data_IF_812143176658
#
_entry.id   IF_812143176658
#
_cell.length_a   1.000
_cell.length_b   1.000
_cell.length_c   1.000
_cell.angle_alpha   90.00
_cell.angle_beta   90.00
_cell.angle_gamma   90.00
#
_symmetry.space_group_name_H-M   'P 1'
#
loop_
_entity.id
_entity.type
_entity.pdbx_description
1 polymer ?
#
# COMPACT_ATOMS: atom_id res chain seq x y z
N UNK A 1 -1.05 11.52 7.32
CA UNK A 1 -1.05 10.91 8.32
C UNK A 1 -0.71 11.64 9.83
N UNK A 2 0.66 12.40 9.32
CA UNK A 2 1.06 13.04 10.62
C UNK A 2 0.41 13.99 11.43
N UNK A 3 -0.20 14.87 10.83
CA UNK A 3 -1.30 15.93 11.49
C UNK A 3 -2.87 15.75 10.96
N UNK A 4 -3.12 14.49 10.78
CA UNK A 4 -4.51 13.95 10.13
C UNK A 4 -5.51 14.51 11.58
N UNK A 5 -5.27 14.39 12.65
CA UNK A 5 -6.17 14.63 14.09
C UNK A 5 -6.06 16.08 13.90
N UNK A 6 -5.17 16.53 13.99
CA UNK A 6 -5.49 18.15 14.07
C UNK A 6 -6.10 19.15 12.83
N UNK A 7 -6.07 18.42 11.42
CA UNK A 7 -6.84 18.94 10.75
C UNK A 7 -8.65 18.84 11.01
N UNK A 8 -8.69 17.10 11.05
CA UNK A 8 -9.65 16.96 11.44
C UNK A 8 -10.74 18.00 12.68
N UNK A 9 -9.95 18.30 13.90
CA UNK A 9 -10.60 18.66 14.76
C UNK A 9 -10.62 20.31 14.65
N UNK A 10 -9.88 20.52 13.58
CA UNK A 10 -9.56 22.31 13.11
C UNK A 10 -10.90 22.17 11.82
N UNK A 11 -11.09 21.10 11.26
CA UNK A 11 -12.16 20.80 10.51
C UNK A 11 -13.93 21.19 11.11
N UNK A 12 -13.94 19.84 12.17
CA UNK A 12 -14.89 19.98 13.31
C UNK A 12 -14.83 21.53 13.86
N UNK A 13 -14.38 22.01 14.00
CA UNK A 13 -14.26 23.55 15.22
C UNK A 13 -14.97 25.11 14.19
N UNK A 14 -14.54 24.61 13.01
CA UNK A 14 -14.92 25.58 11.92
C UNK A 14 -16.32 25.26 11.37
N UNK A 15 -16.79 24.18 11.81
CA UNK A 15 -17.87 23.80 10.63
C UNK A 15 -17.52 23.33 9.15
N UNK A 16 -16.75 23.17 9.04
CA UNK A 16 -15.91 22.86 7.59
C UNK A 16 -15.78 21.48 7.16
N UNK A 17 -15.74 20.49 5.73
CA UNK A 17 -15.35 19.69 5.53
C UNK A 17 -13.71 19.40 4.95
N UNK A 18 -13.54 18.29 5.93
CA UNK A 18 -12.12 18.36 5.44
C UNK A 18 -12.06 17.14 4.60
N UNK A 19 -11.87 17.14 2.63
CA UNK A 19 -11.54 16.08 1.92
C UNK A 19 -10.60 15.08 1.62
N UNK A 20 -10.29 13.93 1.82
CA UNK A 20 -9.01 13.86 1.24
C UNK A 20 -8.87 12.12 0.89
N UNK A 21 -10.00 12.35 -0.40
CA UNK A 21 -9.76 10.92 -1.49
C UNK A 21 -8.42 10.63 -1.70
N UNK A 22 -7.74 11.60 -2.42
CA UNK A 22 -6.92 11.34 -3.58
C UNK A 22 -5.47 10.93 -1.95
N UNK A 23 -5.68 11.23 -1.33
CA UNK A 23 -4.58 10.68 -0.17
C UNK A 23 -4.41 9.13 0.05
N UNK A 24 -4.86 8.06 -0.41
CA UNK A 24 -4.77 6.89 -0.82
C UNK A 24 -5.84 7.10 -2.74
N UNK A 25 -4.95 5.73 -2.96
CA UNK A 25 -5.33 5.54 -4.91
C UNK A 25 -5.39 6.64 -5.56
N UNK A 26 -5.23 8.41 -5.43
CA UNK A 26 -5.07 9.06 -6.46
C UNK A 26 -6.64 9.09 -6.68
N UNK A 27 -6.84 8.90 -8.11
CA UNK A 27 -8.16 9.32 -8.55
C UNK A 27 -9.45 7.98 -8.38
N UNK A 28 -9.15 6.82 -8.41
CA UNK A 28 -9.45 5.33 -7.39
C UNK A 28 -10.59 6.02 -6.15
N UNK A 29 -11.35 6.09 -6.15
CA UNK A 29 -12.08 6.15 -4.94
C UNK A 29 -12.40 5.01 -3.71
N UNK A 30 -12.02 5.50 -2.28
CA UNK A 30 -11.75 4.38 -2.05
C UNK A 30 -12.13 5.03 -0.28
N UNK A 31 -11.59 5.89 0.15
CA UNK A 31 -12.06 6.61 1.48
C UNK A 31 -13.82 7.03 1.54
N UNK A 32 -14.04 7.16 0.36
CA UNK A 32 -15.42 7.57 0.42
C UNK A 32 -16.99 6.35 0.46
N UNK A 33 -16.22 5.56 -0.21
CA UNK A 33 -16.64 4.46 -0.13
C UNK A 33 -16.38 3.42 0.88
N UNK A 34 -15.61 3.33 2.05
CA UNK A 34 -15.20 3.19 3.29
C UNK A 34 -16.08 3.83 3.87
N UNK A 35 -16.11 5.13 3.76
CA UNK A 35 -17.08 6.15 5.26
C UNK A 35 -18.37 6.08 4.96
N UNK A 36 -19.08 5.63 3.56
CA UNK A 36 -20.37 6.00 3.22
C UNK A 36 -21.24 4.73 2.93
N UNK A 37 -20.74 4.25 1.81
CA UNK A 37 -21.15 2.39 1.51
C UNK A 37 -21.01 1.86 1.91
N UNK A 38 -20.03 1.77 2.53
CA UNK A 38 -19.90 0.27 3.73
C UNK A 38 -19.69 1.06 5.36
N UNK A 39 -20.51 1.89 5.38
CA UNK A 39 -20.54 2.28 6.78
C UNK A 39 -21.27 1.58 8.03
N UNK A 40 -22.37 0.44 7.36
CA UNK A 40 -22.97 -0.53 7.96
C UNK A 40 -22.65 -1.85 8.10
N UNK A 41 -21.22 -2.15 7.71
CA UNK A 41 -20.83 -3.09 7.58
C UNK A 41 -19.42 -2.96 8.69
N UNK A 42 -19.28 -4.50 9.04
CA UNK A 42 -17.91 -4.81 9.54
C UNK A 42 -16.78 -5.40 9.00
N UNK A 43 -16.07 -4.28 8.69
CA UNK A 43 -14.65 -4.18 8.13
C UNK A 43 -13.40 -5.09 8.28
N UNK A 44 -13.10 -6.76 8.51
CA UNK A 44 -12.46 -7.82 8.61
C UNK A 44 -10.96 -7.71 8.37
N UNK A 45 -11.08 -7.08 6.99
CA UNK A 45 -9.43 -6.93 6.27
C UNK A 45 -9.63 -5.42 4.94
N UNK A 46 -8.73 -5.14 5.19
CA UNK A 46 -8.48 -4.13 4.55
C UNK A 46 -6.82 -4.86 3.21
N UNK A 47 -6.57 -4.81 1.86
CA UNK A 47 -5.79 -5.47 1.91
C UNK A 47 -5.47 -5.19 0.13
N UNK A 48 -4.87 -4.33 -0.35
CA UNK A 48 -4.26 -3.65 -1.36
C UNK A 48 -3.00 -3.47 -2.46
N UNK A 49 -2.53 -3.38 -3.17
CA UNK A 49 -1.21 -2.90 -3.48
C UNK A 49 -1.63 -0.78 -3.68
N UNK A 50 -0.76 -0.28 -2.59
CA UNK A 50 -1.30 1.08 -2.82
C UNK A 50 0.29 1.63 -3.28
N UNK A 51 1.15 1.65 -3.79
CA UNK A 51 2.52 1.80 -4.63
C UNK A 51 2.13 1.82 -6.00
N UNK A 52 2.41 2.31 -6.99
CA UNK A 52 2.38 2.22 -8.13
C UNK A 52 3.75 1.83 -8.59
N UNK A 53 4.75 2.42 -8.30
CA UNK A 53 6.14 2.36 -8.45
C UNK A 53 6.89 0.96 -8.12
N UNK A 54 6.42 0.57 -6.69
CA UNK A 54 7.11 -0.92 -6.45
C UNK A 54 6.32 -1.78 -7.24
N UNK A 55 4.94 -1.83 -7.47
CA UNK A 55 4.28 -3.02 -8.65
C UNK A 55 5.09 -2.65 -10.19
N UNK A 56 5.19 -1.54 -10.43
CA UNK A 56 5.60 -1.35 -11.64
C UNK A 56 7.01 -2.09 -11.71
N UNK A 57 8.09 -1.68 -10.61
CA UNK A 57 9.68 -2.38 -10.19
C UNK A 57 9.56 -3.93 -10.45
N UNK A 58 8.57 -4.30 -9.80
CA UNK A 58 8.35 -6.07 -9.06
C UNK A 58 7.57 -6.38 -10.49
N UNK A 59 6.39 -6.12 -11.37
CA UNK A 59 6.22 -6.52 -12.03
C UNK A 59 7.05 -6.54 -13.50
N UNK A 60 8.11 -5.41 -13.53
CA UNK A 60 9.25 -5.67 -15.03
C UNK A 60 10.44 -7.31 -14.25
N UNK A 61 10.55 -7.47 -12.64
CA UNK A 61 11.15 -8.49 -12.22
C UNK A 61 10.88 -9.65 -12.87
N UNK A 62 9.28 -9.90 -12.42
CA UNK A 62 8.79 -10.80 -12.91
C UNK A 62 8.67 -11.08 -14.53
N UNK A 63 8.01 -9.91 -15.60
CA UNK A 63 7.93 -10.63 -16.66
C UNK A 63 8.92 -10.57 -17.31
N UNK A 64 10.05 -9.84 -17.26
CA UNK A 64 10.69 -9.48 -18.07
C UNK A 64 12.45 -10.01 -17.32
N UNK A 65 12.49 -10.64 -16.61
CA UNK A 65 13.58 -11.25 -15.21
C UNK A 65 14.94 -10.04 -15.19
N UNK A 66 14.16 -9.07 -15.21
CA UNK A 66 15.26 -7.93 -14.96
C UNK A 66 15.88 -7.87 -13.20
N UNK A 67 17.13 -7.54 -13.29
CA UNK A 67 17.52 -6.99 -11.43
C UNK A 67 16.93 -6.14 -11.16
N UNK A 68 16.76 -5.71 -9.85
CA UNK A 68 16.11 -4.72 -9.05
C UNK A 68 16.31 -3.72 -9.61
N UNK A 69 18.01 -3.18 -9.80
CA UNK A 69 18.64 -2.07 -10.23
C UNK A 69 18.03 -2.01 -11.88
N UNK A 70 18.07 -3.03 -12.44
CA UNK A 70 17.68 -2.39 -13.82
C UNK A 70 16.38 -1.94 -13.74
N UNK A 71 15.42 -2.85 -13.16
CA UNK A 71 13.44 -2.34 -13.04
C UNK A 71 13.88 -1.16 -12.42
N UNK A 72 14.06 -0.28 -11.52
CA UNK A 72 14.44 0.71 -10.76
C UNK A 72 14.82 1.72 -11.84
N UNK A 73 16.10 1.56 -12.86
CA UNK A 73 16.22 2.39 -13.71
C UNK A 73 15.71 2.98 -14.55
N UNK A 74 14.65 1.91 -15.15
CA UNK A 74 14.01 2.06 -16.08
C UNK A 74 12.60 2.97 -15.72
N UNK A 75 12.17 2.51 -14.20
CA UNK A 75 10.81 3.22 -13.78
C UNK A 75 11.11 4.94 -13.63
N UNK A 76 12.73 5.03 -13.67
CA UNK A 76 13.14 6.46 -13.46
C UNK A 76 12.92 6.80 -14.68
N UNK A 77 13.62 6.71 -15.36
CA UNK A 77 13.67 6.95 -16.99
C UNK A 77 12.23 7.49 -17.30
N UNK A 78 11.29 6.34 -16.96
CA UNK A 78 10.03 5.91 -17.36
C UNK A 78 9.03 7.54 -16.63
N UNK A 79 10.05 8.08 -15.29
CA UNK A 79 8.99 8.75 -14.90
C UNK A 79 7.91 8.00 -13.80
N UNK A 80 8.08 6.54 -13.34
CA UNK A 80 7.23 5.77 -12.55
C UNK A 80 8.14 6.09 -11.04
N UNK A 81 9.42 6.15 -10.76
CA UNK A 81 10.36 6.72 -9.85
C UNK A 81 10.97 7.99 -10.06
N UNK A 82 10.85 8.77 -8.94
CA UNK A 82 11.82 10.38 -8.65
C UNK A 82 12.82 9.90 -8.24
N UNK A 83 13.47 11.09 -8.05
CA UNK A 83 15.35 10.85 -8.11
C UNK A 83 15.85 10.53 -6.72
N UNK A 84 14.51 10.68 -6.23
CA UNK A 84 15.16 9.73 -4.94
C UNK A 84 13.75 8.77 -4.26
N UNK A 85 14.17 7.41 -4.91
CA UNK A 85 13.03 6.96 -4.90
C UNK A 85 12.55 6.28 -3.26
N UNK A 86 13.07 6.17 -2.40
CA UNK A 86 13.72 5.69 -1.24
C UNK A 86 12.19 5.31 -0.61
N UNK A 87 10.75 6.69 -0.43
CA UNK A 87 9.94 6.66 0.26
C UNK A 87 8.89 5.62 -0.83
N UNK A 88 9.19 5.36 -1.51
CA UNK A 88 8.80 4.20 -2.35
C UNK A 88 9.23 2.38 -2.05
N UNK A 89 10.74 2.58 -2.38
CA UNK A 89 11.02 1.03 -2.45
C UNK A 89 11.17 0.71 -1.01
N UNK A 90 11.10 1.53 -0.04
CA UNK A 90 11.89 1.09 1.30
C UNK A 90 10.02 1.10 2.20
N UNK A 91 9.12 1.48 1.29
CA UNK A 91 7.25 0.82 1.83
C UNK A 91 6.89 1.74 2.61
N UNK A 92 7.30 2.99 2.44
CA UNK A 92 7.18 4.39 3.33
C UNK A 92 5.85 5.04 3.09
N UNK A 93 5.82 5.20 1.87
CA UNK A 93 4.57 5.48 1.63
C UNK A 93 3.42 4.88 1.56
N UNK A 94 3.64 3.44 0.96
CA UNK A 94 2.53 2.31 1.43
C UNK A 94 2.20 2.55 2.67
N UNK A 95 2.79 2.48 3.82
CA UNK A 95 2.86 2.22 5.10
C UNK A 95 1.84 3.62 5.70
N UNK A 96 2.45 4.94 5.02
CA UNK A 96 1.60 6.18 5.70
C UNK A 96 -0.34 5.74 4.82
N UNK A 97 -0.01 5.00 3.57
CA UNK A 97 -1.52 5.05 3.28
C UNK A 97 -2.02 3.77 3.91
N UNK A 98 -1.66 2.50 4.08
CA UNK A 98 -2.36 1.91 5.49
C UNK A 98 -2.53 2.27 6.59
N UNK A 99 -1.87 3.07 7.01
CA UNK A 99 -2.29 3.70 8.17
C UNK A 99 -3.36 4.79 8.08
N UNK A 100 -3.94 5.57 6.87
CA UNK A 100 -4.81 5.95 6.69
C UNK A 100 -6.42 5.00 6.65
N UNK A 101 -5.96 3.98 5.27
CA UNK A 101 -7.19 2.58 5.44
C UNK A 101 -7.35 2.13 6.24
N UNK A 102 -6.36 1.81 7.14
CA UNK A 102 -6.83 1.30 8.46
C UNK A 102 -7.82 2.13 9.25
N UNK A 103 -7.14 3.41 9.96
CA UNK A 103 -7.56 4.42 10.56
C UNK A 103 -9.41 4.65 10.02
N UNK A 104 -9.30 4.84 8.72
CA UNK A 104 -10.75 4.55 8.10
C UNK A 104 -11.44 3.73 8.41
N UNK A 105 -11.35 2.42 7.95
CA UNK A 105 -12.30 1.23 7.74
C UNK A 105 -12.44 0.44 9.23
N UNK A 106 -11.70 0.55 10.10
CA UNK A 106 -11.98 0.21 11.90
C UNK A 106 -12.32 1.26 12.77
N UNK A 107 -12.75 3.08 11.95
CA UNK A 107 -12.51 3.53 13.09
C UNK A 107 -12.30 3.90 14.06
N UNK A 108 -11.01 3.82 13.79
CA UNK A 108 -9.92 3.66 14.97
C UNK A 108 -8.66 4.48 14.62
N UNK A 109 -7.82 5.03 15.56
CA UNK A 109 -6.62 5.83 15.27
C UNK A 109 -5.63 5.17 14.96
N UNK A 110 -4.70 4.61 13.67
CA UNK A 110 -3.87 4.33 13.63
C UNK A 110 -3.05 5.30 12.65
N UNK A 111 -1.57 5.20 13.40
CA UNK A 111 -0.97 5.98 13.04
C UNK A 111 0.67 5.63 12.35
N UNK A 112 1.22 6.22 11.58
CA UNK A 112 2.23 5.80 10.63
C UNK A 112 3.23 4.87 11.24
N UNK A 113 3.68 5.03 12.96
CA UNK A 113 4.64 4.15 13.50
C UNK A 113 4.11 2.72 14.33
N UNK A 114 2.38 2.82 14.19
CA UNK A 114 1.99 1.80 14.42
C UNK A 114 1.89 0.72 13.23
N UNK A 115 2.70 0.52 11.85
CA UNK A 115 2.67 0.05 11.35
C UNK A 115 4.19 -0.71 10.51
N UNK A 116 4.10 -2.10 10.44
CA UNK A 116 5.04 -2.84 10.31
C UNK A 116 5.46 -2.51 8.52
N UNK A 117 6.68 -2.33 8.31
CA UNK A 117 7.13 -1.66 7.12
C UNK A 117 8.34 -2.56 6.82
N UNK A 118 8.27 -3.51 5.81
CA UNK A 118 8.93 -4.13 4.90
C UNK A 118 9.46 -3.59 3.17
N UNK A 119 10.21 -3.11 2.95
CA UNK A 119 10.49 -2.40 1.31
C UNK A 119 10.94 -3.51 0.40
N UNK A 120 11.11 -3.39 -0.63
CA UNK A 120 11.50 -4.47 -2.13
C UNK A 120 13.08 -4.57 -2.37
N UNK A 121 13.72 -3.40 -1.71
CA UNK A 121 15.04 -3.42 -1.93
C UNK A 121 15.67 -4.77 -1.99
N UNK A 122 16.02 -5.60 -1.03
CA UNK A 122 15.86 -6.79 -0.61
C UNK A 122 15.40 -7.74 -1.39
N UNK A 123 14.56 -7.69 -2.44
CA UNK A 123 14.02 -8.65 -3.47
C UNK A 123 14.77 -9.46 -4.47
N UNK A 124 15.09 -10.16 -4.88
CA UNK A 124 16.28 -10.48 -5.79
C UNK A 124 15.72 -11.19 -7.03
N UNK A 125 16.23 -11.23 -8.70
CA UNK A 125 15.58 -11.83 -9.57
C UNK A 125 15.28 -13.32 -8.80
N UNK A 126 16.74 -14.10 -8.19
CA UNK A 126 16.45 -15.29 -7.82
C UNK A 126 15.10 -15.72 -6.76
N UNK A 127 14.84 -14.81 -5.99
CA UNK A 127 13.20 -14.82 -5.44
C UNK A 127 12.17 -14.96 -6.32
N UNK A 128 12.45 -14.00 -7.28
CA UNK A 128 11.36 -13.78 -8.17
C UNK A 128 10.68 -15.30 -8.67
N UNK A 129 12.22 -15.53 -9.09
CA UNK A 129 12.37 -17.12 -10.14
C UNK A 129 11.93 -18.34 -9.06
N UNK A 130 11.76 -18.51 -7.60
CA UNK A 130 11.46 -19.39 -6.92
C UNK A 130 9.54 -19.05 -6.52
N UNK A 131 9.42 -17.80 -6.61
CA UNK A 131 7.85 -17.58 -6.26
C UNK A 131 6.95 -18.19 -7.54
N UNK A 132 7.70 -18.05 -8.96
CA UNK A 132 7.41 -18.44 -10.21
C UNK A 132 7.02 -20.13 -10.38
N UNK A 133 8.13 -20.43 -9.71
CA UNK A 133 8.15 -22.27 -9.81
C UNK A 133 7.31 -22.30 -8.39
N UNK A 134 6.77 -21.75 -7.56
CA UNK A 134 5.70 -22.64 -6.77
C UNK A 134 4.16 -22.04 -7.27
N UNK A 135 4.17 -21.32 -7.90
CA UNK A 135 2.75 -20.59 -8.65
C UNK A 135 2.52 -19.79 -8.03
N UNK A 136 3.48 -18.76 -7.90
CA UNK A 136 2.96 -17.42 -6.96
C UNK A 136 4.05 -15.87 -7.35
N UNK A 137 3.12 -15.07 -7.27
CA UNK A 137 4.05 -13.60 -7.76
C UNK A 137 4.23 -12.93 -6.55
N UNK A 138 5.67 -12.21 -6.34
CA UNK A 138 5.71 -11.51 -5.28
C UNK A 138 5.26 -9.77 -5.76
N UNK A 139 4.66 -9.43 -5.08
CA UNK A 139 3.37 -7.61 -4.70
C UNK A 139 4.10 -7.09 -3.07
N UNK A 140 4.21 -6.36 -3.32
CA UNK A 140 4.51 -5.41 -1.68
C UNK A 140 2.58 -4.94 -1.67
N UNK A 141 2.65 -5.31 -0.57
CA UNK A 141 0.95 -5.53 -0.10
C UNK A 141 1.00 -4.66 1.32
N UNK A 142 -0.12 -3.69 1.36
CA UNK A 142 -0.31 -3.04 2.07
C UNK A 142 -1.76 -4.18 2.92
N UNK A 143 -1.61 -4.23 4.03
CA UNK A 143 -2.53 -5.01 4.97
C UNK A 143 -2.88 -3.79 6.05
N UNK A 144 -4.43 -4.29 6.36
CA UNK A 144 -4.65 -3.78 7.74
C UNK A 144 -5.55 -4.92 8.19
N UNK A 145 -5.57 -5.66 9.11
CA UNK A 145 -6.89 -6.31 9.53
C UNK A 145 -7.22 -6.00 11.11
N UNK A 146 -8.68 -5.92 11.26
CA UNK A 146 -9.49 -6.19 12.59
C UNK A 146 -9.51 -7.14 12.81
N UNK A 147 -8.50 -7.61 14.09
CA UNK A 147 -8.78 -8.84 15.12
C UNK A 147 -8.99 -8.87 16.15
N UNK A 148 -9.40 -9.81 17.03
CA UNK A 148 -10.10 -10.34 18.17
C UNK A 148 -8.55 -8.86 19.29
N UNK A 149 -7.42 -9.58 19.06
CA UNK A 149 -6.29 -9.31 20.01
C UNK A 149 -5.89 -7.61 19.42
N UNK A 150 -6.45 -6.76 18.58
CA UNK A 150 -6.52 -5.65 17.79
C UNK A 150 -6.12 -5.12 16.21
N UNK A 151 -5.79 -4.55 16.03
CA UNK A 151 -5.82 -4.22 14.71
C UNK A 151 -3.89 -4.05 14.40
N UNK A 152 -3.89 -5.24 13.42
CA UNK A 152 -2.95 -5.36 12.79
C UNK A 152 -3.06 -4.59 11.59
N UNK A 153 -1.53 -3.86 10.98
CA UNK A 153 -1.11 -2.78 10.20
C UNK A 153 0.27 -3.32 9.65
N UNK A 154 0.48 -3.49 8.13
CA UNK A 154 1.85 -3.68 7.75
C UNK A 154 2.17 -3.11 6.26
N UNK A 155 3.09 -3.12 5.72
CA UNK A 155 3.68 -3.36 4.15
C UNK A 155 4.49 -4.30 4.07
N UNK A 156 4.63 -5.13 3.25
CA UNK A 156 5.69 -6.16 3.18
C UNK A 156 5.59 -6.72 1.59
N UNK A 157 6.68 -7.33 0.92
CA UNK A 157 6.51 -8.23 0.17
C UNK A 157 5.82 -9.86 0.42
N UNK A 158 5.03 -9.83 -0.38
CA UNK A 158 4.37 -11.29 -0.33
C UNK A 158 4.14 -11.91 -1.11
N UNK A 159 4.23 -13.22 -0.94
CA UNK A 159 3.50 -14.55 -2.01
C UNK A 159 2.22 -14.15 -2.44
N UNK A 160 1.98 -13.79 -2.99
CA UNK A 160 0.24 -14.37 -3.49
C UNK A 160 0.27 -15.53 -5.00
N UNK A 161 -0.66 -16.38 -5.10
CA UNK A 161 -1.29 -17.34 -5.96
C UNK A 161 -1.01 -16.41 -7.40
N UNK A 162 -0.49 -16.84 -8.37
CA UNK A 162 -0.62 -15.97 -9.67
C UNK A 162 -2.07 -16.34 -10.19
N UNK A 163 -2.81 -16.79 -9.26
CA UNK A 163 -4.33 -16.47 -10.06
C UNK A 163 -5.24 -15.83 -9.34
N UNK A 164 -4.59 -15.43 -8.49
CA UNK A 164 -5.10 -14.48 -7.38
C UNK A 164 -5.49 -12.53 -7.92
N UNK A 165 -6.34 -12.44 -7.99
CA UNK A 165 -6.48 -11.06 -8.76
C UNK A 165 -5.49 -9.56 -8.25
N UNK A 166 -4.88 -9.84 -7.72
CA UNK A 166 -4.05 -8.93 -7.21
C UNK A 166 -2.55 -9.47 -7.99
N UNK A 167 -2.76 -10.36 -8.44
CA UNK A 167 -1.28 -11.00 -8.93
C UNK A 167 -1.16 -10.47 -10.54
N UNK A 168 -2.48 -10.01 -11.14
CA UNK A 168 -2.39 -9.70 -12.67
C UNK A 168 -2.25 -7.93 -12.67
N UNK A 169 -2.42 -7.29 -11.11
CA UNK A 169 -2.00 -5.67 -11.45
C UNK A 169 -1.30 -5.32 -12.43
#
# INVERSE_FOLDING_TARGET
AAHGKELLDAAEANHVDFLFEAAVAGGIPIIRPLKECLAGNHMAEVMGIVNGTTNFILTKMTQDGMEFKDALALATELGYAETDPTADIEGLDAGRKVAILASVAFNSRVVFDDVYIEGITKITAKDIKYAKEMGCDIKLLGVAKNTEEGIEAYVCPMLIPSNHPLATV
#
